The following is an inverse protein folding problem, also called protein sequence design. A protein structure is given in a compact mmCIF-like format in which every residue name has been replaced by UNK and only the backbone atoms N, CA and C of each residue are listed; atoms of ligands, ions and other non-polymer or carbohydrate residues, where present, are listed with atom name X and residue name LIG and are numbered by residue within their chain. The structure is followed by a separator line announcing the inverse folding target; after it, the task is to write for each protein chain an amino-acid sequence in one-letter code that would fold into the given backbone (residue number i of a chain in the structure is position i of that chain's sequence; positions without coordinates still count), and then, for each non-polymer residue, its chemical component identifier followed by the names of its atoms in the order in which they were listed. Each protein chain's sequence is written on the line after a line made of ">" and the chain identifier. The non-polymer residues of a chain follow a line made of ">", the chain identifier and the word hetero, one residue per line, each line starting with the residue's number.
data_IF_961686861387
#
_entry.id   IF_961686861387
#
_cell.length_a   1.000
_cell.length_b   1.000
_cell.length_c   1.000
_cell.angle_alpha   90.00
_cell.angle_beta   90.00
_cell.angle_gamma   90.00
#
_symmetry.space_group_name_H-M   'P 1'
#
loop_
_entity.id
_entity.type
_entity.pdbx_description
1 polymer ?
#
# COMPACT_ATOMS: atom_id res chain seq x y z
N UNK A 1 -15.61 -20.94 2.53
CA UNK A 1 -15.30 -19.83 1.38
C UNK A 1 -17.02 -18.68 1.48
N UNK A 2 -16.42 -17.34 1.95
CA UNK A 2 -16.96 -16.12 2.16
C UNK A 2 -17.29 -16.04 0.63
N UNK A 3 -17.48 -16.14 -0.81
CA UNK A 3 -17.40 -15.77 -2.01
C UNK A 3 -17.82 -14.19 -1.75
N UNK A 4 -16.86 -13.21 -1.51
CA UNK A 4 -17.29 -11.85 -1.79
C UNK A 4 -17.20 -11.87 -3.16
N UNK A 5 -18.39 -10.72 -3.43
CA UNK A 5 -18.71 -9.81 -4.75
C UNK A 5 -18.07 -8.55 -5.08
N UNK A 6 -16.95 -8.20 -5.71
CA UNK A 6 -16.49 -7.26 -5.99
C UNK A 6 -17.26 -6.13 -6.94
N UNK A 7 -17.99 -5.36 -6.36
CA UNK A 7 -18.84 -4.64 -7.14
C UNK A 7 -18.17 -3.19 -7.84
N UNK A 8 -16.93 -2.47 -7.41
CA UNK A 8 -16.26 -1.92 -8.29
C UNK A 8 -15.13 -1.92 -7.35
N UNK A 9 -14.04 -1.13 -8.22
CA UNK A 9 -13.19 -0.51 -7.73
C UNK A 9 -13.19 0.98 -7.29
N UNK A 10 -11.54 1.28 -6.23
CA UNK A 10 -11.90 2.58 -6.16
C UNK A 10 -11.79 3.65 -7.24
N UNK A 11 -11.53 4.64 -7.11
CA UNK A 11 -11.92 6.03 -8.58
C UNK A 11 -10.68 6.06 -9.26
N UNK A 12 -9.10 5.41 -8.90
CA UNK A 12 -8.08 5.51 -9.72
C UNK A 12 -7.89 3.81 -9.73
N UNK A 13 -8.58 2.91 -9.57
CA UNK A 13 -8.60 1.45 -9.89
C UNK A 13 -7.23 0.67 -9.21
N UNK A 14 -6.36 1.83 -8.35
CA UNK A 14 -5.39 0.77 -7.90
C UNK A 14 -5.83 -0.30 -6.55
N UNK A 15 -7.00 -0.23 -6.50
CA UNK A 15 -7.31 -1.22 -5.56
C UNK A 15 -8.60 -1.80 -5.88
N UNK A 16 -9.30 -3.10 -5.70
CA UNK A 16 -10.31 -3.62 -5.73
C UNK A 16 -10.77 -4.70 -4.44
N UNK A 17 -11.62 -3.46 -3.82
CA UNK A 17 -12.01 -3.93 -2.18
C UNK A 17 -13.42 -4.24 -1.91
N UNK A 18 -13.68 -4.65 -0.92
CA UNK A 18 -15.33 -5.34 -1.11
C UNK A 18 -16.46 -4.18 -0.36
N UNK A 19 -17.09 -3.84 -1.10
CA UNK A 19 -17.94 -2.75 -0.33
C UNK A 19 -19.48 -3.17 -0.19
N UNK A 20 -20.75 -2.83 0.49
CA UNK A 20 -21.82 -3.25 0.61
C UNK A 20 -22.25 -2.28 1.59
N UNK A 21 -23.57 -2.54 2.17
CA UNK A 21 -24.37 -1.51 2.59
C UNK A 21 -24.11 -1.73 3.94
N UNK A 22 -23.29 -2.36 4.54
CA UNK A 22 -22.74 -2.41 5.70
C UNK A 22 -21.50 -1.83 6.08
N UNK A 23 -20.67 -2.04 4.78
CA UNK A 23 -19.07 -1.75 4.16
C UNK A 23 -19.02 -1.07 3.37
N UNK A 24 -18.28 0.41 3.94
CA UNK A 24 -17.34 1.26 3.19
C UNK A 24 -15.94 0.76 2.61
N UNK A 25 -15.50 0.67 1.70
CA UNK A 25 -14.05 0.36 1.55
C UNK A 25 -13.38 1.35 2.16
N UNK A 26 -12.29 1.10 2.83
CA UNK A 26 -11.11 2.02 3.08
C UNK A 26 -10.04 1.79 3.27
N UNK A 27 -8.87 2.43 2.72
CA UNK A 27 -7.35 2.01 2.70
C UNK A 27 -6.50 3.30 3.15
N UNK A 28 -5.70 2.92 3.91
CA UNK A 28 -4.93 3.57 4.11
C UNK A 28 -3.40 3.86 3.17
N UNK A 29 -2.87 4.86 2.06
CA UNK A 29 -2.31 4.57 0.96
C UNK A 29 -0.60 5.76 1.50
N UNK A 30 0.47 5.23 0.86
CA UNK A 30 1.68 5.98 0.97
C UNK A 30 2.50 5.86 -0.10
N UNK A 31 3.16 6.65 -0.53
CA UNK A 31 4.22 6.00 -1.20
C UNK A 31 5.95 6.46 -1.04
N UNK A 32 6.46 5.48 -1.43
CA UNK A 32 8.06 5.92 -0.99
C UNK A 32 9.20 6.51 -2.65
N UNK A 33 9.81 7.24 -2.60
CA UNK A 33 10.75 8.25 -3.60
C UNK A 33 11.76 6.94 -3.90
N UNK A 34 11.52 6.28 -5.41
CA UNK A 34 12.50 5.58 -6.05
C UNK A 34 13.79 6.65 -6.27
N UNK A 35 13.50 7.82 -6.30
CA UNK A 35 14.79 8.96 -6.69
C UNK A 35 15.67 8.05 -5.58
N UNK A 36 15.68 7.76 -4.61
CA UNK A 36 16.74 7.09 -3.56
C UNK A 36 16.81 5.96 -3.22
N UNK A 37 16.20 5.08 -4.31
CA UNK A 37 16.33 3.75 -3.99
C UNK A 37 17.66 2.56 -3.95
N UNK A 38 18.34 3.09 -4.45
CA UNK A 38 19.68 2.71 -3.79
C UNK A 38 20.58 3.38 -2.88
N UNK A 39 19.51 4.05 -2.07
CA UNK A 39 19.86 4.39 -0.70
C UNK A 39 19.07 3.36 0.16
N UNK A 40 17.97 2.83 -0.19
CA UNK A 40 17.21 2.25 1.17
C UNK A 40 16.77 0.50 0.52
N UNK A 41 17.35 0.41 -0.55
CA UNK A 41 16.79 -1.17 -1.21
C UNK A 41 17.37 -2.17 -0.17
N UNK A 42 18.88 -1.43 0.02
CA UNK A 42 19.50 -3.15 1.06
C UNK A 42 19.70 -2.89 2.04
N UNK A 43 18.36 -2.04 2.68
CA UNK A 43 18.28 -1.82 4.06
C UNK A 43 16.63 -2.82 4.28
N UNK A 44 17.18 -3.96 5.38
CA UNK A 44 15.54 -4.66 5.42
C UNK A 44 14.49 -4.54 6.37
N UNK A 45 14.60 -3.20 6.89
CA UNK A 45 13.60 -3.29 7.74
C UNK A 45 13.22 -1.50 7.15
N UNK A 46 13.43 -0.98 5.81
CA UNK A 46 12.65 0.57 5.57
C UNK A 46 11.40 0.07 5.41
N UNK A 47 11.38 -1.00 4.11
CA UNK A 47 9.69 -1.01 3.30
C UNK A 47 8.85 -1.85 4.35
N UNK A 48 9.88 -2.66 5.33
CA UNK A 48 8.76 -3.27 7.00
C UNK A 48 7.97 -2.72 7.98
N UNK A 49 9.16 -1.42 8.20
CA UNK A 49 8.60 0.24 8.69
C UNK A 49 7.26 0.58 8.32
N UNK A 50 7.49 0.65 6.73
CA UNK A 50 7.07 1.68 6.15
C UNK A 50 5.26 1.20 6.01
N UNK A 51 5.39 0.01 6.16
CA UNK A 51 4.29 -1.24 6.26
C UNK A 51 3.57 -1.31 7.92
N UNK A 52 4.08 -1.30 8.65
CA UNK A 52 3.88 -1.10 10.53
C UNK A 52 3.33 0.52 10.72
N UNK A 53 4.09 1.48 10.04
CA UNK A 53 3.51 2.54 10.06
C UNK A 53 1.88 2.85 9.28
N UNK A 54 2.04 2.37 7.84
CA UNK A 54 0.59 2.30 7.61
C UNK A 54 -0.80 1.51 8.49
N UNK A 55 -0.04 0.39 9.07
CA UNK A 55 -1.28 -0.39 9.80
C UNK A 55 -1.34 0.60 11.04
N UNK A 56 -0.67 1.38 11.84
CA UNK A 56 -0.37 2.18 12.90
C UNK A 56 -1.66 2.87 12.67
N UNK A 57 -1.65 3.49 11.23
CA UNK A 57 -2.14 4.85 10.70
C UNK A 57 -4.41 4.39 10.58
N UNK A 58 -3.99 2.99 9.87
CA UNK A 58 -5.46 2.34 9.96
C UNK A 58 -6.00 1.85 11.59
N UNK A 59 -4.90 1.55 12.66
CA UNK A 59 -5.37 1.74 13.74
C UNK A 59 -6.08 2.95 14.80
N UNK A 60 -5.28 4.07 14.18
CA UNK A 60 -5.75 5.33 14.29
C UNK A 60 -6.66 5.99 14.43
N UNK A 61 -7.46 5.78 12.96
CA UNK A 61 -8.47 5.63 12.16
C UNK A 61 -9.30 4.78 12.71
N UNK A 62 -9.45 3.30 13.36
CA UNK A 62 -10.43 2.63 14.00
C UNK A 62 -10.53 3.48 15.31
N UNK A 63 -9.87 3.53 16.09
CA UNK A 63 -9.99 4.43 17.07
C UNK A 63 -10.43 5.71 17.28
N UNK A 64 -10.12 6.45 16.48
CA UNK A 64 -10.91 8.10 16.15
C UNK A 64 -12.02 7.69 15.47
N UNK A 65 -12.93 7.24 14.10
CA UNK A 65 -13.22 6.73 13.61
C UNK A 65 -14.80 6.17 14.34
N UNK A 66 -14.18 5.47 15.32
CA UNK A 66 -15.32 4.82 15.95
C UNK A 66 -16.34 5.96 16.74
N UNK A 67 -15.48 7.27 17.22
CA UNK A 67 -16.18 8.04 17.95
C UNK A 67 -16.90 9.07 17.02
N UNK A 68 -16.90 8.60 15.96
CA UNK A 68 -17.60 9.64 15.08
C UNK A 68 -19.00 9.10 14.31
N UNK A 69 -20.20 9.57 14.09
CA UNK A 69 -21.25 9.59 13.48
C UNK A 69 -21.09 9.42 12.06
N UNK A 70 -21.85 8.15 11.48
CA UNK A 70 -21.27 8.16 10.31
C UNK A 70 -20.50 7.42 9.41
N UNK A 71 -19.22 7.25 10.37
CA UNK A 71 -18.25 6.51 9.91
C UNK A 71 -18.21 4.79 10.07
N UNK A 72 -19.29 4.32 10.59
CA UNK A 72 -19.71 2.95 11.16
C UNK A 72 -19.41 2.25 10.38
N UNK A 73 -19.61 2.43 8.83
CA UNK A 73 -19.16 1.60 8.18
C UNK A 73 -17.92 1.54 7.94
N UNK A 74 -17.04 2.29 7.48
CA UNK A 74 -15.81 2.55 7.03
C UNK A 74 -15.20 1.97 8.06
N UNK A 75 -15.32 2.43 9.52
CA UNK A 75 -14.59 1.48 10.51
C UNK A 75 -15.08 0.16 10.61
N UNK A 76 -16.07 -0.50 10.29
CA UNK A 76 -16.27 -2.00 10.28
C UNK A 76 -15.41 -2.47 9.23
N UNK A 77 -15.26 -2.04 8.02
CA UNK A 77 -14.61 -2.70 6.75
C UNK A 77 -12.89 -2.42 7.35
N UNK A 78 -12.54 -1.53 7.85
CA UNK A 78 -11.10 -0.89 7.96
C UNK A 78 -10.70 -2.58 9.63
N UNK A 79 -11.36 -2.22 10.39
CA UNK A 79 -11.33 -3.51 10.99
C UNK A 79 -11.09 -4.72 10.74
N UNK A 80 -11.82 -5.14 9.95
CA UNK A 80 -12.26 -6.29 9.28
C UNK A 80 -10.84 -6.96 8.21
N UNK A 81 -10.73 -5.74 7.58
CA UNK A 81 -9.73 -5.58 6.25
C UNK A 81 -8.83 -5.23 6.22
N UNK A 82 -8.60 -4.23 7.15
CA UNK A 82 -6.73 -3.57 7.50
C UNK A 82 -6.10 -3.21 6.48
N UNK A 83 -7.13 -2.62 5.29
CA UNK A 83 -6.48 -2.80 3.60
C UNK A 83 -5.22 -1.70 3.96
N UNK A 84 -4.08 -1.19 3.08
CA UNK A 84 -3.14 -0.74 3.36
C UNK A 84 -2.43 -0.77 2.01
N UNK A 85 -1.86 0.58 1.14
CA UNK A 85 -1.17 0.56 -0.09
C UNK A 85 -0.15 1.08 -0.20
N UNK A 86 1.38 0.80 -0.18
CA UNK A 86 2.41 1.06 -0.49
C UNK A 86 2.82 0.86 -1.82
N UNK A 87 2.69 2.00 -2.00
CA UNK A 87 3.29 2.82 -3.51
C UNK A 87 4.59 2.68 -3.47
N UNK A 88 4.93 3.89 -4.98
CA UNK A 88 6.02 4.37 -5.53
C UNK A 88 6.01 5.54 -6.13
N UNK A 89 6.82 6.35 -6.08
CA UNK A 89 7.01 7.48 -6.50
C UNK A 89 8.27 7.84 -7.92
N UNK A 90 8.71 8.50 -8.37
CA UNK A 90 9.56 9.27 -9.26
C UNK A 90 10.61 7.95 -9.89
N UNK A 91 9.23 7.00 -10.42
CA UNK A 91 10.20 5.77 -11.25
C UNK A 91 10.90 6.45 -12.65
N UNK A 92 10.33 7.00 -13.06
CA UNK A 92 10.96 7.85 -14.64
C UNK A 92 12.31 8.52 -13.97
N UNK A 93 11.87 9.55 -13.23
CA UNK A 93 13.33 10.58 -12.42
C UNK A 93 14.23 9.47 -12.26
N UNK A 94 14.02 7.88 -11.47
CA UNK A 94 15.52 6.83 -11.60
C UNK A 94 15.66 6.33 -12.36
N UNK A 95 15.07 6.28 -13.36
CA UNK A 95 15.73 5.62 -14.78
C UNK A 95 16.35 7.21 -15.76
N UNK A 96 16.22 8.23 -15.47
CA UNK A 96 16.96 9.18 -16.01
C UNK A 96 18.16 9.21 -15.20
N UNK A 97 18.01 9.43 -13.84
CA UNK A 97 19.51 9.34 -13.04
C UNK A 97 20.21 8.52 -13.34
N UNK A 98 20.20 7.29 -13.81
CA UNK A 98 20.76 6.09 -14.45
C UNK A 98 20.68 5.88 -15.56
N UNK A 99 20.56 6.67 -16.49
CA UNK A 99 20.60 6.50 -17.96
C UNK A 99 19.95 5.37 -18.86
N UNK A 100 18.97 4.75 -18.31
CA UNK A 100 18.48 4.27 -18.46
C UNK A 100 16.78 4.42 -19.41
N UNK A 101 16.56 4.16 -20.66
CA UNK A 101 15.47 4.38 -21.24
C UNK A 101 14.31 4.05 -20.90
N UNK A 102 13.11 4.58 -20.85
CA UNK A 102 11.98 4.17 -20.39
C UNK A 102 11.36 3.21 -21.64
N UNK A 103 10.83 1.99 -21.07
CA UNK A 103 10.36 0.76 -22.12
C UNK A 103 11.52 -0.20 -22.86
N UNK A 104 13.01 0.23 -21.68
CA UNK A 104 14.04 -0.84 -22.71
C UNK A 104 13.78 -2.45 -21.54
N UNK A 105 14.32 -3.18 -22.01
CA UNK A 105 14.88 -4.40 -21.20
C UNK A 105 15.25 -3.77 -19.83
N UNK A 106 16.00 -2.92 -19.58
CA UNK A 106 16.92 -2.92 -18.47
C UNK A 106 15.49 -2.12 -17.88
N UNK A 107 14.98 -1.24 -18.14
CA UNK A 107 13.85 -0.33 -17.25
C UNK A 107 12.62 -1.49 -16.79
N UNK A 108 12.57 -2.68 -17.45
CA UNK A 108 11.73 -3.86 -17.12
C UNK A 108 12.14 -4.55 -16.11
N UNK A 109 13.99 -4.64 -15.92
CA UNK A 109 14.19 -5.86 -14.86
C UNK A 109 14.40 -4.51 -13.73
N UNK A 110 14.58 -3.25 -13.87
CA UNK A 110 14.27 -2.86 -12.44
C UNK A 110 13.31 -2.58 -12.25
N UNK A 111 11.97 -2.58 -13.03
CA UNK A 111 10.68 -2.68 -12.15
C UNK A 111 10.55 -3.95 -11.75
N UNK A 112 10.95 -5.23 -12.28
CA UNK A 112 10.74 -6.28 -11.80
C UNK A 112 11.74 -6.18 -9.87
N UNK A 113 12.83 -5.51 -9.83
CA UNK A 113 13.65 -5.52 -8.99
C UNK A 113 13.02 -5.34 -7.96
N UNK A 114 12.80 -3.51 -8.13
CA UNK A 114 11.53 -2.61 -7.69
C UNK A 114 10.16 -3.43 -6.42
N UNK A 115 9.60 -3.54 -7.37
CA UNK A 115 8.67 -4.39 -7.10
C UNK A 115 8.50 -6.10 -6.43
N UNK A 116 9.47 -6.71 -6.48
CA UNK A 116 9.54 -7.73 -6.18
C UNK A 116 10.44 -7.75 -4.27
N UNK A 117 11.18 -6.53 -4.48
CA UNK A 117 11.49 -6.42 -3.29
C UNK A 117 10.67 -6.18 -2.30
N UNK A 118 9.84 -4.57 -2.74
CA UNK A 118 8.33 -4.26 -2.11
C UNK A 118 7.68 -5.25 -1.71
N UNK A 119 7.17 -6.21 -2.38
CA UNK A 119 6.42 -7.75 -2.35
C UNK A 119 6.79 -8.41 -1.18
N UNK A 120 7.94 -8.48 -1.34
CA UNK A 120 8.95 -9.89 -0.76
C UNK A 120 8.72 -8.96 1.19
N UNK A 121 8.99 -7.48 1.58
CA UNK A 121 9.16 -7.03 2.65
C UNK A 121 8.21 -6.87 3.23
N UNK A 122 6.64 -6.06 2.21
CA UNK A 122 5.31 -6.06 2.88
C UNK A 122 5.05 -7.25 3.02
N UNK A 123 5.00 -8.67 2.57
CA UNK A 123 4.38 -9.80 2.88
C UNK A 123 4.96 -10.30 3.92
N UNK A 124 6.56 -9.77 4.36
CA UNK A 124 7.48 -10.27 5.53
C UNK A 124 6.61 -9.62 6.95
N UNK A 125 6.50 -8.39 6.68
CA UNK A 125 5.72 -7.30 7.56
C UNK A 125 4.11 -7.41 8.10
N UNK A 126 3.27 -7.54 7.02
CA UNK A 126 1.86 -8.48 7.62
C UNK A 126 2.19 -9.72 8.21
N UNK A 127 2.75 -10.49 7.73
CA UNK A 127 3.15 -12.03 8.84
C UNK A 127 3.44 -11.71 10.38
N UNK A 128 4.41 -10.90 10.51
CA UNK A 128 5.06 -10.49 11.47
C UNK A 128 4.14 -9.52 12.32
N UNK A 129 3.45 -8.97 11.42
CA UNK A 129 2.49 -8.16 12.52
C UNK A 129 1.26 -8.84 13.09
N UNK A 130 0.64 -9.98 11.97
CA UNK A 130 -0.16 -11.04 12.46
C UNK A 130 0.28 -12.00 13.54
N UNK A 131 1.34 -12.57 13.83
CA UNK A 131 1.83 -12.81 14.92
C UNK A 131 1.61 -11.90 16.22
N UNK A 132 2.31 -10.73 15.90
CA UNK A 132 2.12 -10.01 17.48
C UNK A 132 1.22 -9.57 17.50
N UNK A 133 0.61 -8.94 17.10
CA UNK A 133 -1.05 -8.35 17.05
C UNK A 133 -2.21 -8.85 16.61
N UNK A 134 -2.57 -9.99 16.33
CA UNK A 134 -3.25 -10.96 15.44
C UNK A 134 -4.08 -10.45 14.08
N UNK A 135 -4.74 -11.52 13.59
CA UNK A 135 -4.97 -11.69 12.03
C UNK A 135 -7.07 -10.75 12.71
N UNK A 136 -6.82 -9.54 11.18
CA UNK A 136 -7.98 -9.71 11.13
C UNK A 136 -9.30 -10.63 10.81
N UNK A 137 -10.41 -10.36 11.04
CA UNK A 137 -11.87 -11.98 11.02
C UNK A 137 -11.43 -12.06 9.54
N UNK A 138 -11.69 -11.39 8.52
CA UNK A 138 -11.79 -12.03 6.96
C UNK A 138 -10.34 -12.73 7.09
N UNK A 139 -8.81 -12.65 7.62
CA UNK A 139 -7.71 -12.82 7.33
C UNK A 139 -7.72 -14.46 8.47
N UNK A 140 -8.27 -14.65 9.16
CA UNK A 140 -8.42 -15.58 10.18
C UNK A 140 -7.64 -17.22 9.63
N UNK A 141 -6.34 -17.42 9.61
CA UNK A 141 -5.94 -18.84 9.25
C UNK A 141 -5.08 -18.44 8.05
N UNK A 142 -4.86 -17.13 7.60
CA UNK A 142 -4.47 -16.67 6.47
C UNK A 142 -2.60 -16.32 6.76
N UNK A 143 -2.30 -16.38 8.21
CA UNK A 143 -1.09 -15.25 8.94
C UNK A 143 -1.16 -14.11 8.32
N UNK A 144 -1.70 -13.66 8.00
CA UNK A 144 -1.70 -11.77 7.30
C UNK A 144 -2.44 -11.42 8.13
N UNK A 145 -1.86 -10.09 8.13
CA UNK A 145 -2.87 -8.83 8.98
C UNK A 145 -3.38 -7.63 8.15
N UNK A 146 -2.75 -7.56 6.96
CA UNK A 146 -3.40 -6.59 5.75
C UNK A 146 -3.73 -7.60 4.57
N UNK A 147 -5.34 -7.16 4.57
CA UNK A 147 -5.74 -7.71 3.01
C UNK A 147 -5.24 -7.29 1.58
N UNK A 148 -4.88 -5.89 1.72
CA UNK A 148 -4.09 -5.07 0.36
C UNK A 148 -2.77 -4.33 1.52
N UNK A 149 -1.83 -4.90 0.75
CA UNK A 149 -0.29 -4.15 0.93
C UNK A 149 0.11 -3.34 0.56
N UNK A 150 0.50 -3.55 -1.49
CA UNK A 150 0.64 -2.70 -2.20
C UNK A 150 -0.61 -2.25 -3.21
N UNK A 151 -0.57 -0.91 -3.27
CA UNK A 151 -1.11 -0.31 -4.37
C UNK A 151 -0.62 1.19 -4.92
N UNK A 152 -0.71 1.42 -6.65
CA UNK A 152 0.25 2.13 -7.14
C UNK A 152 -0.92 3.35 -7.27
N UNK A 153 -1.33 4.44 -6.04
CA UNK A 153 -2.55 5.28 -6.42
C UNK A 153 -1.78 6.51 -7.21
N UNK A 154 -2.62 7.32 -7.22
CA UNK A 154 -2.27 8.67 -8.34
C UNK A 154 -1.74 9.68 -7.29
N UNK A 155 -0.38 10.11 -7.68
CA UNK A 155 0.55 11.16 -6.49
C UNK A 155 0.90 12.70 -6.96
N UNK A 156 -0.63 12.89 -8.08
CA UNK A 156 0.19 14.53 -8.64
C UNK A 156 0.37 15.49 -7.26
N UNK A 157 -0.03 15.68 -5.94
CA UNK A 157 0.51 16.70 -5.53
C UNK A 157 1.71 16.32 -4.62
N UNK A 158 1.38 14.62 -4.35
CA UNK A 158 3.16 14.92 -3.22
C UNK A 158 4.38 14.83 -3.97
N UNK A 159 4.12 14.39 -5.47
CA UNK A 159 5.39 15.50 -6.15
C UNK A 159 5.69 16.26 -6.23
N UNK A 160 5.32 17.08 -5.83
CA UNK A 160 5.49 18.33 -5.72
C UNK A 160 6.02 18.94 -4.21
N UNK A 161 6.16 17.98 -3.67
CA UNK A 161 6.87 18.09 -2.05
C UNK A 161 7.77 17.32 -2.09
N UNK A 162 7.76 16.11 -2.98
CA UNK A 162 8.50 15.33 -3.21
C UNK A 162 10.24 15.99 -3.90
N UNK A 163 10.27 17.27 -4.08
CA UNK A 163 11.44 17.91 -4.51
C UNK A 163 11.17 18.10 -6.58
N UNK A 164 9.96 18.09 -6.97
CA UNK A 164 9.96 17.96 -8.16
C UNK A 164 10.16 16.59 -9.47
N UNK A 165 10.12 15.84 -8.71
CA UNK A 165 10.21 14.58 -9.41
C UNK A 165 9.16 14.11 -10.41
N UNK A 166 9.54 13.44 -11.53
CA UNK A 166 8.15 13.69 -12.55
C UNK A 166 7.31 12.30 -11.94
N UNK A 167 5.98 12.61 -12.96
CA UNK A 167 4.86 12.54 -12.24
C UNK A 167 4.78 10.70 -12.77
N UNK A 168 5.92 10.34 -13.38
CA UNK A 168 5.57 9.20 -14.06
C UNK A 168 5.48 7.71 -12.87
N UNK A 169 4.45 7.23 -13.73
CA UNK A 169 3.72 5.95 -12.71
C UNK A 169 2.70 6.97 -12.07
N UNK A 170 1.91 8.20 -12.29
CA UNK A 170 0.83 8.53 -11.70
C UNK A 170 -0.11 8.12 -12.70
#
# INVERSE_FOLDING_TARGET
>A
DKKMELKSSNICIETSEYSDYEKTFACCLSSVNLYYFDEWKDDPDFIFDMNILLDCVIEEYIQKGSKLPGLECAVRFAKEHRSIGLGVTAFQTYLQKNNIAFGSIESYQKNHEIFSLLKEQSDKSSRWMAEKWGEPEILKGYGLRNTTRLAQAPKKSTTFIDGGTHLALS
#
